data_IF_257623999297
#
_entry.id   IF_257623999297
#
_cell.length_a   1.000
_cell.length_b   1.000
_cell.length_c   1.000
_cell.angle_alpha   90.00
_cell.angle_beta   90.00
_cell.angle_gamma   90.00
#
_symmetry.space_group_name_H-M   'P 1'
#
loop_
_entity.id
_entity.type
_entity.pdbx_description
1 polymer ?
#
# COMPACT_ATOMS: atom_id res chain seq x y z
N UNK A 1 2.25 -9.36 15.59
CA UNK A 1 1.40 -10.15 14.46
C UNK A 1 0.11 -9.22 14.91
N UNK A 2 -0.44 -9.29 13.99
CA UNK A 2 -2.15 -8.15 13.91
C UNK A 2 -2.92 -9.73 14.29
N UNK A 3 -3.19 -9.56 15.60
CA UNK A 3 -4.26 -10.71 15.65
C UNK A 3 -5.48 -10.33 15.00
N UNK A 4 -6.16 -11.54 14.03
CA UNK A 4 -7.25 -11.52 12.50
C UNK A 4 -8.28 -10.93 13.91
N UNK A 5 -8.80 -10.13 13.43
CA UNK A 5 -10.44 -9.64 14.56
C UNK A 5 -11.19 -11.46 14.07
N UNK A 6 -12.13 -12.01 14.87
CA UNK A 6 -12.59 -13.24 14.54
C UNK A 6 -14.25 -12.79 15.21
N UNK A 7 -15.09 -13.78 15.14
CA UNK A 7 -16.32 -13.24 15.81
C UNK A 7 -16.19 -13.82 17.38
N UNK A 8 -15.28 -14.62 18.03
CA UNK A 8 -15.24 -14.92 19.12
C UNK A 8 -14.50 -13.56 19.80
N UNK A 9 -13.69 -13.64 18.93
CA UNK A 9 -12.92 -11.57 19.72
C UNK A 9 -13.86 -10.52 19.84
N UNK A 10 -14.79 -11.01 18.74
CA UNK A 10 -15.49 -9.38 19.01
C UNK A 10 -16.59 -9.76 20.29
N UNK A 11 -17.33 -11.31 20.29
CA UNK A 11 -18.25 -11.43 21.11
C UNK A 11 -17.93 -11.64 22.57
N UNK A 12 -16.25 -11.40 22.93
CA UNK A 12 -15.50 -11.42 24.09
C UNK A 12 -15.33 -10.05 24.47
N UNK A 13 -15.65 -9.04 23.69
CA UNK A 13 -15.26 -7.50 24.22
C UNK A 13 -16.76 -7.14 24.85
N UNK A 14 -16.27 -6.72 26.19
CA UNK A 14 -17.29 -6.53 27.38
C UNK A 14 -17.51 -4.84 27.11
N UNK A 15 -18.51 -4.44 28.10
CA UNK A 15 -18.62 -2.60 28.44
C UNK A 15 -17.33 -2.37 29.26
N UNK A 16 -16.70 -3.10 30.06
CA UNK A 16 -16.04 -2.35 31.24
C UNK A 16 -14.27 -2.36 30.02
N UNK A 17 -14.14 -3.38 29.49
CA UNK A 17 -13.13 -3.28 28.39
C UNK A 17 -13.40 -1.82 27.50
N UNK A 18 -14.22 -1.69 26.85
CA UNK A 18 -14.62 -0.48 26.26
C UNK A 18 -14.15 0.73 27.13
N UNK A 19 -14.54 1.10 28.36
CA UNK A 19 -14.39 1.85 29.92
C UNK A 19 -12.95 1.96 29.82
N UNK A 20 -12.18 0.74 30.07
CA UNK A 20 -11.09 0.77 30.66
C UNK A 20 -10.01 1.03 29.14
N UNK A 21 -10.72 1.17 28.07
CA UNK A 21 -9.73 1.55 27.15
C UNK A 21 -10.01 2.90 26.23
N UNK A 22 -11.06 3.25 26.62
CA UNK A 22 -10.95 4.64 26.15
C UNK A 22 -10.63 5.56 27.56
N UNK A 23 -10.49 5.00 29.11
CA UNK A 23 -9.80 6.31 29.87
C UNK A 23 -8.44 5.81 29.85
N UNK A 24 -7.79 4.92 29.22
CA UNK A 24 -6.69 4.49 28.80
C UNK A 24 -5.64 5.53 28.07
N UNK A 25 -6.54 5.45 26.58
CA UNK A 25 -6.34 6.07 25.18
C UNK A 25 -6.52 7.60 24.94
N UNK A 26 -7.78 7.59 25.98
CA UNK A 26 -8.63 8.78 24.74
C UNK A 26 -8.78 10.03 25.62
N UNK A 27 -7.58 10.59 25.33
CA UNK A 27 -6.95 11.90 26.28
C UNK A 27 -7.11 13.46 25.20
N UNK A 28 -7.25 14.46 25.69
CA UNK A 28 -7.45 15.82 24.34
C UNK A 28 -6.47 15.85 23.90
N UNK A 29 -5.19 15.81 24.76
CA UNK A 29 -3.61 15.45 24.12
C UNK A 29 -3.33 14.68 23.31
N UNK A 30 -3.87 13.87 22.76
CA UNK A 30 -3.43 12.97 21.74
C UNK A 30 -5.44 13.36 20.42
N UNK A 31 -5.47 13.95 20.60
CA UNK A 31 -6.60 14.57 19.80
C UNK A 31 -6.59 15.12 18.78
N UNK A 32 -6.50 14.91 17.43
CA UNK A 32 -6.58 16.37 16.51
C UNK A 32 -7.71 16.40 16.09
N UNK A 33 -8.29 17.23 16.18
CA UNK A 33 -9.53 17.94 15.88
C UNK A 33 -9.89 19.41 14.14
N UNK A 34 -10.36 18.31 13.53
CA UNK A 34 -10.67 19.47 11.90
C UNK A 34 -11.74 19.29 12.18
N UNK A 35 -12.54 20.57 12.23
CA UNK A 35 -14.04 21.24 11.97
C UNK A 35 -14.17 21.61 10.72
N UNK A 36 -15.29 21.70 9.73
CA UNK A 36 -15.64 21.91 8.52
C UNK A 36 -17.01 22.51 8.70
N UNK A 37 -17.28 23.66 7.76
CA UNK A 37 -18.76 23.91 7.99
C UNK A 37 -19.13 25.30 7.46
N UNK A 38 -20.38 25.75 7.67
CA UNK A 38 -20.75 27.16 7.20
C UNK A 38 -20.95 27.72 8.71
N UNK A 39 -19.64 28.59 9.15
CA UNK A 39 -19.72 29.48 10.28
C UNK A 39 -18.67 30.50 10.77
N UNK A 40 -18.81 30.94 11.71
CA UNK A 40 -17.75 31.93 11.85
C UNK A 40 -16.77 31.18 12.98
N UNK A 41 -15.24 31.50 12.89
CA UNK A 41 -14.66 30.87 13.77
C UNK A 41 -14.61 31.25 14.88
N UNK A 42 -14.62 32.38 15.40
CA UNK A 42 -14.90 32.84 16.77
C UNK A 42 -15.85 31.94 17.66
N UNK A 43 -16.90 31.96 16.97
CA UNK A 43 -17.96 31.07 17.64
C UNK A 43 -18.03 30.02 17.59
N UNK A 44 -17.39 28.89 16.44
CA UNK A 44 -16.87 27.63 16.54
C UNK A 44 -15.66 27.50 17.43
N UNK A 45 -15.03 28.18 18.18
CA UNK A 45 -13.72 28.44 19.15
C UNK A 45 -14.63 28.12 19.82
N UNK A 46 -15.40 29.25 20.63
CA UNK A 46 -16.31 29.19 21.59
C UNK A 46 -16.76 28.17 22.18
N UNK A 47 -17.54 27.41 21.28
CA UNK A 47 -18.41 26.19 21.30
C UNK A 47 -17.28 25.24 21.51
N UNK A 48 -16.62 25.01 20.92
CA UNK A 48 -15.14 24.04 21.00
C UNK A 48 -14.54 24.20 22.59
N UNK A 49 -14.09 25.31 23.13
CA UNK A 49 -13.79 25.47 24.46
C UNK A 49 -14.83 25.22 25.16
N UNK A 50 -15.95 25.69 25.33
CA UNK A 50 -17.16 24.95 26.14
C UNK A 50 -17.40 23.65 26.56
N UNK A 51 -17.20 22.92 25.37
CA UNK A 51 -17.37 21.38 25.30
C UNK A 51 -16.28 20.76 25.51
N UNK A 52 -14.83 21.02 25.21
CA UNK A 52 -13.90 20.23 25.60
C UNK A 52 -12.64 21.17 26.42
N UNK A 53 -13.15 22.00 27.14
CA UNK A 53 -11.81 22.76 27.77
C UNK A 53 -11.87 22.41 28.78
N UNK A 54 -12.30 21.73 29.96
CA UNK A 54 -12.18 21.40 30.91
C UNK A 54 -11.83 20.08 31.00
N UNK A 55 -11.79 19.44 29.82
CA UNK A 55 -11.14 17.55 29.54
C UNK A 55 -9.74 17.58 29.96
N UNK A 56 -9.70 17.35 30.70
CA UNK A 56 -8.35 17.11 31.92
C UNK A 56 -7.58 16.30 30.57
N UNK A 57 -5.62 16.50 30.47
CA UNK A 57 -4.95 16.06 30.14
C UNK A 57 -4.82 14.79 30.58
N UNK A 58 -4.44 13.31 29.90
CA UNK A 58 -4.09 12.39 30.41
C UNK A 58 -2.89 12.04 29.57
N UNK A 59 -2.29 10.55 30.24
CA UNK A 59 -0.93 9.83 30.08
C UNK A 59 -1.21 9.22 28.09
N UNK A 60 -1.41 9.99 27.16
CA UNK A 60 -1.33 8.89 26.22
C UNK A 60 -0.32 7.99 25.75
N UNK A 61 -0.70 6.85 25.96
CA UNK A 61 0.74 5.72 25.33
C UNK A 61 0.96 6.17 24.30
N UNK A 62 2.38 5.83 24.02
CA UNK A 62 3.17 5.91 22.72
C UNK A 62 3.03 4.66 22.13
N UNK A 63 2.89 4.97 21.16
CA UNK A 63 2.54 3.27 20.14
C UNK A 63 3.73 3.24 19.39
N UNK A 64 4.46 2.22 19.97
CA UNK A 64 5.39 1.54 18.86
C UNK A 64 4.99 0.78 17.98
N UNK A 65 5.50 1.26 16.79
CA UNK A 65 5.29 0.42 15.98
C UNK A 65 6.85 -0.97 16.00
N UNK A 66 6.71 -1.90 15.68
CA UNK A 66 7.78 -2.72 15.63
C UNK A 66 8.38 -2.82 14.22
N UNK A 67 9.73 -3.00 14.59
CA UNK A 67 10.65 -2.64 12.96
C UNK A 67 9.84 -4.37 12.16
N UNK A 68 9.70 -3.76 10.90
CA UNK A 68 9.89 -5.13 10.37
C UNK A 68 11.27 -5.93 10.18
N UNK A 69 11.67 -7.14 10.47
CA UNK A 69 12.72 -8.04 10.14
C UNK A 69 12.23 -8.53 8.90
N UNK A 70 12.90 -8.24 7.68
CA UNK A 70 12.81 -8.81 6.78
C UNK A 70 13.27 -10.58 6.96
N UNK A 71 12.77 -11.78 7.06
CA UNK A 71 13.26 -12.67 7.21
C UNK A 71 14.07 -12.93 6.33
N UNK A 72 15.39 -13.81 6.35
CA UNK A 72 16.60 -14.02 5.44
C UNK A 72 16.16 -14.10 3.88
N UNK A 73 16.64 -13.24 3.15
CA UNK A 73 16.72 -13.18 2.06
C UNK A 73 16.84 -14.05 0.68
N UNK A 74 17.43 -15.27 1.56
CA UNK A 74 18.06 -16.60 0.84
C UNK A 74 16.84 -17.57 0.43
N UNK A 75 15.70 -17.46 1.05
CA UNK A 75 14.68 -18.17 0.70
C UNK A 75 13.32 -17.32 -0.41
N UNK A 76 13.05 -18.00 -1.29
CA UNK A 76 12.22 -17.16 -1.96
C UNK A 76 11.08 -17.60 -1.52
N UNK A 77 10.17 -17.29 -0.27
CA UNK A 77 9.24 -17.34 0.29
C UNK A 77 7.75 -17.76 -0.60
N UNK A 78 7.82 -19.19 -1.18
CA UNK A 78 6.45 -19.19 -1.64
C UNK A 78 5.52 -20.17 -0.91
N UNK A 79 4.64 -18.96 -0.41
CA UNK A 79 3.81 -19.59 0.15
C UNK A 79 1.80 -19.73 -0.72
N UNK A 80 1.27 -20.81 -0.58
CA UNK A 80 0.04 -21.06 -0.84
C UNK A 80 -0.87 -21.20 0.09
N UNK A 81 -2.27 -20.71 -0.42
CA UNK A 81 -3.55 -21.06 0.48
C UNK A 81 -4.07 -22.22 -0.53
N UNK A 82 -4.62 -23.63 -0.16
CA UNK A 82 -5.67 -24.38 -1.06
C UNK A 82 -6.44 -24.10 -0.70
N UNK A 83 -7.14 -23.75 -1.86
CA UNK A 83 -8.63 -23.27 -1.98
C UNK A 83 -9.44 -23.83 -2.75
N UNK A 84 -10.42 -23.82 -3.19
CA UNK A 84 -10.97 -24.64 -4.45
C UNK A 84 -11.49 -23.41 -5.10
N UNK A 85 -11.00 -23.10 -5.84
CA UNK A 85 -11.57 -21.54 -6.67
C UNK A 85 -11.50 -21.88 -8.50
N UNK A 86 -12.02 -21.74 -8.96
CA UNK A 86 -12.05 -21.44 -10.37
C UNK A 86 -10.72 -20.89 -11.09
N UNK A 87 -9.92 -19.76 -10.22
CA UNK A 87 -8.82 -18.97 -10.72
C UNK A 87 -7.78 -19.24 -9.26
N UNK A 88 -6.70 -19.04 -9.51
CA UNK A 88 -5.46 -18.80 -9.07
C UNK A 88 -5.43 -17.36 -8.86
N UNK A 89 -5.51 -16.64 -7.99
CA UNK A 89 -5.34 -15.40 -6.89
C UNK A 89 -3.25 -15.45 -6.44
N UNK A 90 -2.77 -14.54 -7.29
CA UNK A 90 -1.50 -14.18 -7.31
C UNK A 90 -1.20 -12.68 -6.17
N UNK A 91 -0.01 -12.81 -5.22
CA UNK A 91 0.29 -11.95 -4.72
C UNK A 91 2.03 -11.72 -4.64
N UNK A 92 2.35 -11.33 -5.46
CA UNK A 92 4.09 -11.24 -5.55
C UNK A 92 4.75 -9.84 -5.32
N UNK A 93 5.63 -9.98 -4.44
CA UNK A 93 6.29 -8.19 -3.52
C UNK A 93 7.09 -8.64 -3.07
N UNK A 94 7.40 -7.64 -2.72
CA UNK A 94 8.53 -7.64 -1.33
C UNK A 94 8.36 -6.01 -0.52
N UNK A 95 8.72 -5.81 0.52
CA UNK A 95 9.03 -4.89 1.30
C UNK A 95 9.62 -3.32 0.42
N UNK A 96 9.75 -2.22 0.66
CA UNK A 96 9.80 -1.21 -0.19
C UNK A 96 10.22 -0.02 0.90
N UNK A 97 10.36 1.04 0.30
CA UNK A 97 10.65 2.40 1.17
C UNK A 97 9.45 2.59 1.85
N UNK A 98 9.64 3.74 2.68
CA UNK A 98 8.71 4.97 3.45
C UNK A 98 8.25 5.96 2.66
N UNK A 99 7.24 6.91 2.55
CA UNK A 99 6.35 7.93 1.88
C UNK A 99 8.00 9.04 2.25
N UNK A 100 8.17 8.85 3.38
CA UNK A 100 9.56 9.96 3.34
C UNK A 100 10.78 9.99 2.45
N UNK A 101 11.04 8.88 2.07
CA UNK A 101 12.13 8.42 1.42
C UNK A 101 12.66 9.70 0.54
N UNK A 102 13.74 10.03 -0.33
CA UNK A 102 13.75 10.43 -1.53
C UNK A 102 13.40 10.22 -2.79
N UNK A 103 13.42 8.73 -2.93
CA UNK A 103 12.98 7.99 -4.06
C UNK A 103 11.52 7.61 -4.02
N UNK A 104 10.57 7.84 -3.50
CA UNK A 104 9.60 7.97 -3.31
C UNK A 104 8.47 7.91 -3.97
N UNK A 105 8.96 8.95 -4.94
CA UNK A 105 7.99 9.99 -5.64
C UNK A 105 8.34 9.41 -6.78
N UNK A 106 9.69 8.80 -7.60
CA UNK A 106 10.19 8.21 -8.18
C UNK A 106 9.75 6.42 -8.33
N UNK A 107 9.67 5.80 -6.97
CA UNK A 107 9.27 4.36 -7.33
C UNK A 107 7.82 4.66 -7.12
N UNK A 108 6.60 5.70 -7.36
CA UNK A 108 5.36 5.86 -7.15
C UNK A 108 4.58 6.11 -8.82
N UNK A 109 5.54 6.78 -9.67
CA UNK A 109 5.95 6.79 -10.45
C UNK A 109 6.24 5.77 -11.53
N UNK A 110 7.39 5.39 -10.97
CA UNK A 110 7.73 3.94 -12.04
C UNK A 110 6.28 2.42 -11.42
N UNK A 111 6.04 2.58 -10.61
CA UNK A 111 4.81 1.69 -9.86
C UNK A 111 3.79 1.92 -11.03
N UNK A 112 3.24 3.03 -11.22
CA UNK A 112 2.03 3.71 -11.96
C UNK A 112 2.35 2.99 -13.86
N UNK A 113 3.18 3.73 -14.11
CA UNK A 113 3.97 3.01 -15.18
C UNK A 113 4.18 1.34 -15.81
N UNK A 114 4.68 0.93 -14.61
CA UNK A 114 4.39 -0.85 -14.12
C UNK A 114 3.31 -1.37 -14.43
N UNK A 115 2.23 -0.79 -13.31
CA UNK A 115 1.07 -1.82 -13.44
C UNK A 115 0.62 -0.87 -12.65
N UNK A 116 0.42 0.39 -12.18
CA UNK A 116 -0.70 1.03 -11.24
C UNK A 116 -1.56 1.41 -11.81
N UNK A 117 -1.30 2.06 -13.13
CA UNK A 117 -2.63 2.80 -13.94
C UNK A 117 -3.00 1.49 -14.79
N UNK A 118 -4.36 1.15 -15.00
CA UNK A 118 -4.78 -0.09 -15.12
C UNK A 118 -5.01 0.20 -16.71
N UNK A 119 -5.26 0.21 -17.43
CA UNK A 119 -5.43 0.25 -19.16
C UNK A 119 -4.13 0.57 -20.05
N UNK A 120 -2.86 1.31 -19.78
CA UNK A 120 -2.09 1.90 -20.08
C UNK A 120 -0.52 1.32 -19.73
N UNK A 121 -0.85 0.57 -18.22
CA UNK A 121 0.64 -0.13 -17.56
C UNK A 121 1.11 -0.67 -18.32
N UNK A 122 2.63 -1.32 -18.41
CA UNK A 122 3.22 -2.37 -18.99
C UNK A 122 2.74 -3.85 -18.70
N UNK A 123 2.14 -3.92 -17.61
CA UNK A 123 2.09 -5.70 -17.13
C UNK A 123 0.21 -5.20 -17.84
N UNK A 124 -0.70 -4.60 -17.66
CA UNK A 124 -1.72 -5.14 -18.18
C UNK A 124 -1.41 -4.82 -19.79
N UNK A 125 -1.04 -4.10 -20.19
CA UNK A 125 -0.59 -4.43 -21.53
C UNK A 125 0.31 -5.72 -22.26
N UNK A 126 0.81 -5.97 -21.65
CA UNK A 126 1.47 -7.33 -21.68
C UNK A 126 1.37 -8.66 -21.23
N UNK A 127 0.17 -8.65 -19.77
CA UNK A 127 -0.60 -10.00 -19.49
C UNK A 127 -1.71 -10.09 -20.21
N UNK A 128 -2.43 -8.97 -19.94
CA UNK A 128 -4.10 -8.91 -20.25
C UNK A 128 -4.16 -8.86 -21.80
N UNK A 129 -3.91 -7.62 -22.54
CA UNK A 129 -4.19 -7.57 -23.41
C UNK A 129 -3.18 -8.01 -24.69
N UNK A 130 -1.84 -8.23 -24.81
CA UNK A 130 -1.01 -9.46 -25.52
C UNK A 130 -1.42 -10.47 -25.47
N UNK A 131 -1.46 -11.26 -24.47
CA UNK A 131 -1.32 -12.49 -23.93
C UNK A 131 -2.68 -13.32 -23.44
N UNK A 132 -3.68 -12.27 -23.34
CA UNK A 132 -4.91 -12.95 -22.75
C UNK A 132 -4.79 -14.08 -21.09
N UNK A 133 -3.63 -14.08 -20.64
CA UNK A 133 -3.09 -14.88 -19.75
C UNK A 133 -4.14 -14.59 -17.89
N UNK A 134 -4.84 -13.32 -17.69
CA UNK A 134 -5.01 -12.52 -16.55
C UNK A 134 -6.21 -11.68 -17.30
N UNK A 135 -7.39 -11.98 -16.24
CA UNK A 135 -8.56 -10.46 -16.44
C UNK A 135 -8.03 -9.42 -15.56
N UNK A 136 -7.61 -9.54 -14.62
CA UNK A 136 -7.66 -8.67 -13.48
C UNK A 136 -5.29 -8.93 -13.84
N UNK A 137 -4.92 -7.69 -13.58
CA UNK A 137 -3.42 -7.43 -13.59
C UNK A 137 -2.95 -6.11 -12.94
N UNK A 138 -2.29 -6.22 -12.51
CA UNK A 138 -1.87 -4.80 -11.93
C UNK A 138 -0.34 -4.57 -10.25
N UNK A 139 -0.26 -3.62 -10.37
CA UNK A 139 0.65 -3.25 -9.50
C UNK A 139 0.24 -2.28 -8.40
N UNK A 140 0.75 -2.60 -7.20
CA UNK A 140 0.08 -1.49 -6.00
C UNK A 140 1.72 -1.01 -4.86
N UNK A 141 1.53 0.56 -4.48
CA UNK A 141 2.67 0.71 -3.69
C UNK A 141 1.83 1.21 -2.67
N UNK A 142 2.17 0.71 -1.43
CA UNK A 142 1.87 1.28 -0.03
C UNK A 142 3.12 1.69 1.17
N UNK A 143 2.93 2.93 0.75
CA UNK A 143 4.22 3.36 1.63
C UNK A 143 3.15 4.12 3.26
N UNK A 144 4.66 3.97 3.59
CA UNK A 144 4.37 4.66 5.20
C UNK A 144 5.03 5.35 5.55
N UNK A 145 5.15 6.68 6.58
CA UNK A 145 5.69 7.35 6.81
C UNK A 145 6.66 6.64 8.36
N UNK A 146 5.89 5.30 9.11
CA UNK A 146 6.44 4.97 9.92
C UNK A 146 7.03 3.83 9.74
N UNK A 147 7.27 3.06 8.61
CA UNK A 147 7.52 1.82 8.01
C UNK A 147 7.94 1.79 7.21
N UNK A 148 9.06 0.64 6.57
CA UNK A 148 8.61 0.15 5.44
C UNK A 148 7.60 0.03 4.85
N UNK A 149 7.21 0.43 3.14
CA UNK A 149 6.06 -0.11 2.71
C UNK A 149 6.05 -1.52 1.94
N UNK A 150 5.18 -2.07 1.60
CA UNK A 150 4.55 -3.29 0.56
C UNK A 150 4.48 -2.51 -0.40
N UNK A 151 4.93 -2.96 -1.65
CA UNK A 151 4.98 -3.31 -3.20
C UNK A 151 4.66 -4.12 -3.83
N UNK A 152 3.96 -4.34 -3.91
CA UNK A 152 3.27 -5.94 -4.90
C UNK A 152 2.66 -5.94 -6.14
N UNK A 153 2.99 -6.92 -7.00
CA UNK A 153 2.13 -7.49 -8.17
C UNK A 153 1.06 -8.19 -7.86
N UNK A 154 0.15 -8.08 -8.74
CA UNK A 154 -1.37 -8.91 -7.94
C UNK A 154 -1.86 -9.38 -9.72
N UNK A 155 -2.40 -10.94 -9.46
CA UNK A 155 -3.14 -11.15 -10.90
C UNK A 155 -4.20 -12.38 -10.55
N UNK A 156 -5.24 -12.40 -11.30
CA UNK A 156 -5.99 -13.41 -11.47
C UNK A 156 -6.18 -13.98 -12.76
N UNK A 157 -5.91 -15.38 -12.49
CA UNK A 157 -5.32 -16.18 -13.29
C UNK A 157 -5.70 -17.39 -13.58
N UNK A 158 -6.27 -18.40 -14.94
CA UNK A 158 -5.95 -19.75 -14.49
C UNK A 158 -4.86 -20.53 -14.09
N UNK A 159 -5.07 -21.81 -13.95
CA UNK A 159 -4.26 -22.57 -12.96
C UNK A 159 -2.89 -22.77 -14.08
N UNK A 160 -3.01 -23.12 -15.46
CA UNK A 160 -2.11 -22.95 -16.43
C UNK A 160 -1.43 -21.64 -16.85
N UNK A 161 -1.45 -21.18 -16.74
CA UNK A 161 -1.23 -19.57 -16.86
C UNK A 161 -0.18 -19.00 -15.37
N UNK A 162 -0.29 -19.85 -14.45
CA UNK A 162 0.10 -19.27 -13.23
C UNK A 162 1.73 -18.91 -13.36
N UNK A 163 2.31 -19.82 -13.73
CA UNK A 163 3.63 -20.14 -14.00
C UNK A 163 4.17 -18.89 -14.89
N UNK A 164 3.66 -18.56 -15.78
CA UNK A 164 4.10 -17.54 -17.21
C UNK A 164 3.22 -16.12 -16.54
N UNK A 165 2.37 -16.21 -15.47
CA UNK A 165 1.92 -14.86 -15.10
C UNK A 165 2.76 -14.34 -14.17
N UNK A 166 4.10 -15.10 -13.42
CA UNK A 166 4.54 -14.95 -12.57
C UNK A 166 6.33 -14.53 -13.18
N UNK A 167 6.24 -15.46 -14.29
CA UNK A 167 7.67 -14.91 -15.55
C UNK A 167 7.28 -13.48 -15.83
N UNK A 168 5.98 -13.51 -16.69
CA UNK A 168 5.92 -12.17 -17.19
C UNK A 168 6.03 -10.72 -15.83
N UNK A 169 5.65 -11.25 -14.57
CA UNK A 169 6.06 -10.30 -13.75
C UNK A 169 7.52 -9.97 -13.42
N UNK A 170 8.17 -10.58 -13.62
CA UNK A 170 9.65 -10.38 -13.29
C UNK A 170 10.30 -10.21 -14.28
N UNK A 171 10.00 -10.28 -15.77
CA UNK A 171 10.36 -9.48 -16.94
C UNK A 171 9.85 -8.48 -17.35
N UNK A 172 8.66 -7.55 -16.85
CA UNK A 172 8.58 -6.41 -16.73
C UNK A 172 9.24 -5.48 -15.91
N UNK A 173 9.24 -6.24 -14.36
CA UNK A 173 10.52 -5.99 -13.61
C UNK A 173 11.26 -5.68 -13.63
N UNK A 174 12.00 -6.35 -14.51
CA UNK A 174 13.68 -6.10 -15.11
C UNK A 174 13.43 -5.27 -15.80
N UNK A 175 12.56 -5.17 -17.02
CA UNK A 175 12.61 -4.10 -17.82
C UNK A 175 12.30 -2.84 -17.17
N UNK A 176 11.65 -2.37 -16.31
CA UNK A 176 11.53 -1.49 -15.87
C UNK A 176 13.13 -0.68 -15.03
N UNK A 177 13.63 -2.01 -14.16
CA UNK A 177 15.02 -1.36 -14.02
C UNK A 177 16.00 -1.43 -15.38
N UNK A 178 16.18 -2.08 -16.32
CA UNK A 178 17.11 -2.28 -17.77
C UNK A 178 16.95 -0.83 -18.72
N UNK A 179 15.52 -0.96 -18.72
CA UNK A 179 15.37 -0.37 -20.30
C UNK A 179 14.80 1.20 -19.46
N UNK A 180 15.22 2.77 -20.24
CA UNK A 180 14.09 3.39 -19.67
C UNK A 180 12.78 3.95 -20.41
N UNK A 181 12.20 3.98 -19.50
CA UNK A 181 10.65 4.74 -19.80
C UNK A 181 10.44 5.65 -21.33
N UNK A 182 9.66 5.32 -21.87
CA UNK A 182 9.17 6.69 -22.82
C UNK A 182 8.45 8.29 -22.68
N UNK A 183 9.02 8.99 -23.14
CA UNK A 183 8.57 10.29 -23.05
C UNK A 183 7.28 9.91 -22.61
N UNK A 184 6.35 9.15 -23.36
CA UNK A 184 5.21 9.24 -23.46
C UNK A 184 4.45 8.38 -21.96
N UNK A 185 5.32 7.45 -21.66
CA UNK A 185 4.43 7.16 -20.56
C UNK A 185 5.33 7.96 -19.17
N UNK A 186 6.43 8.89 -19.27
CA UNK A 186 6.50 9.03 -18.34
C UNK A 186 5.46 10.56 -17.80
N UNK A 187 5.15 11.17 -19.11
CA UNK A 187 4.28 12.29 -19.21
C UNK A 187 2.76 11.91 -19.03
N UNK A 188 2.31 10.92 -19.30
CA UNK A 188 0.87 10.18 -18.51
C UNK A 188 0.83 9.75 -18.01
N UNK A 189 2.16 9.44 -16.90
CA UNK A 189 1.73 9.08 -15.47
C UNK A 189 2.29 10.40 -14.84
N UNK A 190 3.00 11.52 -14.84
CA UNK A 190 3.03 12.38 -14.08
C UNK A 190 1.78 13.08 -14.51
N UNK A 191 0.84 13.68 -15.54
CA UNK A 191 -0.16 13.76 -15.92
C UNK A 191 -1.50 13.29 -15.18
N UNK A 192 -1.39 11.76 -14.64
CA UNK A 192 -2.08 10.92 -14.24
C UNK A 192 -2.27 11.66 -12.46
N UNK A 193 -1.13 11.37 -12.03
CA UNK A 193 -0.66 11.81 -10.54
C UNK A 193 -1.30 13.57 -10.23
N UNK A 194 -0.64 13.50 -11.08
CA UNK A 194 -1.09 15.61 -11.24
C UNK A 194 -2.51 15.99 -10.80
N UNK A 195 -3.15 15.21 -11.88
CA UNK A 195 -4.35 15.34 -11.73
C UNK A 195 -5.19 14.74 -10.66
N UNK A 196 -5.03 13.50 -10.25
CA UNK A 196 -5.63 13.32 -9.04
C UNK A 196 -5.35 13.53 -7.54
N UNK A 197 -4.21 14.00 -7.57
CA UNK A 197 -3.62 15.50 -6.62
C UNK A 197 -4.68 16.41 -6.75
N UNK A 198 -5.29 17.00 -7.55
CA UNK A 198 -6.23 17.72 -7.66
C UNK A 198 -7.61 17.58 -7.03
N UNK A 199 -7.92 16.48 -7.41
CA UNK A 199 -9.29 16.23 -7.34
C UNK A 199 -9.11 15.41 -5.41
N UNK A 200 -7.91 15.42 -4.81
CA UNK A 200 -7.79 15.65 -3.38
C UNK A 200 -8.37 16.61 -2.55
N UNK A 201 -8.91 17.74 -3.06
CA UNK A 201 -8.94 18.78 -2.52
C UNK A 201 -10.14 19.74 -2.59
N UNK A 202 -11.24 18.75 -3.67
CA UNK A 202 -12.45 19.01 -4.07
C UNK A 202 -13.39 20.07 -3.35
N UNK A 203 -13.31 19.50 -1.44
CA UNK A 203 -14.31 19.67 -0.33
C UNK A 203 -13.75 20.73 1.09
N UNK A 204 -13.89 21.26 1.68
CA UNK A 204 -13.49 21.57 2.49
C UNK A 204 -13.15 20.40 3.56
N UNK A 205 -13.89 19.36 3.65
CA UNK A 205 -13.50 18.47 4.55
C UNK A 205 -12.53 17.35 4.19
N UNK A 206 -11.96 17.61 2.80
CA UNK A 206 -11.44 16.54 1.97
C UNK A 206 -9.57 17.69 2.48
N UNK A 207 -9.58 19.07 2.49
CA UNK A 207 -8.72 19.70 2.44
C UNK A 207 -8.46 19.70 4.58
N UNK A 208 -9.19 19.40 5.18
CA UNK A 208 -9.03 19.84 6.68
C UNK A 208 -8.31 18.25 6.82
N UNK A 209 -9.29 16.81 6.29
CA UNK A 209 -8.77 15.77 6.52
C UNK A 209 -7.35 15.46 5.73
N UNK A 210 -7.22 16.18 4.86
CA UNK A 210 -5.45 16.00 4.34
C UNK A 210 -4.31 17.17 5.75
N UNK A 211 -4.70 18.30 6.10
CA UNK A 211 -4.17 18.56 7.28
C UNK A 211 -3.86 17.92 8.17
N UNK A 212 -5.04 17.24 8.71
CA UNK A 212 -4.63 16.24 9.86
C UNK A 212 -3.75 15.44 9.57
N UNK A 213 -4.14 14.46 8.55
CA UNK A 213 -3.19 13.86 8.01
C UNK A 213 -1.90 14.11 8.30
N UNK A 214 -1.61 15.07 7.68
CA UNK A 214 0.02 16.13 7.78
C UNK A 214 0.62 15.79 9.21
N UNK A 215 -0.38 16.54 9.94
CA UNK A 215 -0.63 16.98 11.20
C UNK A 215 -0.15 15.84 12.59
N UNK A 216 -0.75 15.06 12.39
CA UNK A 216 -0.28 12.95 12.81
C UNK A 216 0.86 12.40 12.20
N UNK A 217 1.02 12.76 10.98
CA UNK A 217 2.11 11.96 10.42
C UNK A 217 3.63 12.64 10.99
N UNK A 218 3.58 13.77 11.65
CA UNK A 218 4.36 15.01 11.48
C UNK A 218 5.07 15.44 10.56
N UNK A 219 4.61 15.62 8.77
CA UNK A 219 5.23 16.01 7.80
C UNK A 219 4.58 17.60 8.14
N UNK A 220 5.68 18.20 7.04
CA UNK A 220 6.05 19.69 6.84
C UNK A 220 4.37 20.25 6.50
N UNK A 221 4.09 21.20 6.78
CA UNK A 221 2.89 21.58 6.27
C UNK A 221 2.62 22.26 4.61
N UNK A 222 4.03 22.25 3.85
CA UNK A 222 3.78 22.27 2.21
C UNK A 222 4.54 20.76 2.31
N UNK A 223 4.37 19.78 2.69
CA UNK A 223 4.45 18.07 1.87
C UNK A 223 4.22 18.04 0.83
N UNK A 224 2.84 18.24 0.41
CA UNK A 224 2.03 18.24 -0.49
C UNK A 224 2.62 18.75 -1.93
N UNK A 225 2.63 20.09 -1.55
CA UNK A 225 3.26 21.19 -2.70
C UNK A 225 4.91 20.19 -2.86
N UNK A 226 5.50 20.16 -2.10
CA UNK A 226 7.30 19.31 -2.32
C UNK A 226 6.78 18.13 -2.91
N UNK A 227 5.98 16.92 -2.67
CA UNK A 227 5.68 16.14 -3.63
C UNK A 227 5.30 16.29 -5.08
N UNK A 228 3.91 17.46 -5.41
CA UNK A 228 3.80 18.08 -6.80
C UNK A 228 5.13 18.52 -7.70
N UNK A 229 5.95 18.97 -6.70
CA UNK A 229 7.12 20.04 -7.14
C UNK A 229 7.92 18.46 -7.27
N UNK A 230 8.24 17.77 -6.98
CA UNK A 230 9.08 16.74 -7.56
C UNK A 230 8.37 15.54 -8.43
N UNK A 231 7.32 15.31 -8.55
CA UNK A 231 6.78 14.82 -9.66
C UNK A 231 6.94 15.54 -10.85
N UNK A 232 6.56 16.72 -10.83
CA UNK A 232 7.21 17.82 -12.00
C UNK A 232 8.23 17.90 -12.67
N UNK A 233 9.13 17.77 -12.09
CA UNK A 233 10.57 17.41 -12.04
C UNK A 233 11.24 16.39 -12.52
N UNK A 234 10.89 15.20 -12.53
CA UNK A 234 11.07 14.19 -12.57
C UNK A 234 11.68 13.80 -14.09
N UNK A 235 12.73 12.71 -13.94
CA UNK A 235 13.14 12.55 -15.47
C UNK A 235 13.18 10.94 -15.40
N UNK A 236 13.42 10.39 -16.79
CA UNK A 236 13.43 9.17 -17.41
C UNK A 236 14.82 8.45 -16.60
N UNK A 237 15.91 9.07 -16.00
CA UNK A 237 16.94 8.69 -15.50
C UNK A 237 16.63 8.39 -13.82
N UNK A 238 15.57 9.02 -13.58
CA UNK A 238 15.92 9.23 -11.80
C UNK A 238 14.32 7.78 -11.73
N UNK A 239 13.20 7.90 -13.15
CA UNK A 239 12.54 6.87 -13.06
C UNK A 239 13.48 5.28 -12.96
N UNK A 240 14.23 5.37 -13.46
CA UNK A 240 15.25 4.25 -13.92
C UNK A 240 16.15 3.79 -12.86
N UNK A 241 16.63 5.18 -12.15
CA UNK A 241 17.76 4.93 -10.97
C UNK A 241 16.60 4.44 -9.97
N UNK A 242 15.45 4.95 -9.88
CA UNK A 242 14.75 4.47 -8.15
C UNK A 242 14.35 3.16 -8.81
N UNK A 243 13.80 2.45 -9.86
CA UNK A 243 12.95 1.08 -10.71
C UNK A 243 14.94 -0.12 -9.77
N UNK A 244 16.03 0.53 -10.77
CA UNK A 244 16.91 0.02 -10.10
C UNK A 244 17.10 -0.42 -9.03
N UNK A 245 17.15 0.08 -7.77
CA UNK A 245 17.17 0.55 -6.69
C UNK A 245 16.03 -0.26 -5.46
N UNK A 246 14.99 0.13 -6.19
CA UNK A 246 13.86 -0.63 -5.25
C UNK A 246 12.79 -1.68 -5.89
N UNK A 247 13.05 -1.79 -7.25
CA UNK A 247 12.13 -2.77 -7.54
C UNK A 247 13.11 -4.23 -7.83
N UNK A 248 13.19 -4.77 -6.71
CA UNK A 248 14.13 -6.30 -6.31
C UNK A 248 13.78 -7.75 -6.61
N UNK A 249 13.69 -8.07 -7.84
CA UNK A 249 13.09 -9.38 -8.50
C UNK A 249 14.27 -10.54 -7.49
N UNK A 250 14.97 -10.54 -6.23
CA UNK A 250 15.77 -11.63 -5.66
C UNK A 250 14.98 -11.48 -4.20
N UNK A 251 14.64 -10.46 -4.26
CA UNK A 251 13.55 -9.93 -3.16
C UNK A 251 12.10 -10.46 -3.03
N UNK A 252 11.55 -10.65 -3.75
CA UNK A 252 10.23 -11.19 -4.55
C UNK A 252 9.69 -12.45 -3.21
N UNK A 253 8.57 -12.29 -3.07
CA UNK A 253 8.00 -13.25 -2.30
C UNK A 253 6.60 -13.76 -2.88
N UNK A 254 6.04 -14.74 -2.70
CA UNK A 254 4.64 -15.46 -3.41
C UNK A 254 3.87 -15.88 -2.72
N UNK A 255 2.80 -15.06 -2.99
CA UNK A 255 1.36 -16.01 -2.32
C UNK A 255 0.14 -16.06 -3.51
N UNK A 256 0.03 -17.09 -3.31
CA UNK A 256 -0.68 -17.60 -4.15
C UNK A 256 -1.91 -18.66 -3.31
N UNK A 257 -3.46 -18.18 -3.84
CA UNK A 257 -4.58 -19.04 -3.47
C UNK A 257 -5.31 -19.31 -4.54
N UNK A 258 -5.43 -20.84 -4.61
CA UNK A 258 -6.03 -21.63 -5.55
C UNK A 258 -6.11 -22.74 -5.64
N UNK A 259 -6.21 -24.04 -6.57
CA UNK A 259 -6.64 -25.27 -6.11
C UNK A 259 -5.96 -26.24 -6.12
N UNK A 260 -5.58 -27.02 -5.31
CA UNK A 260 -4.81 -28.25 -5.03
C UNK A 260 -3.06 -28.17 -5.50
N UNK A 261 -2.83 -29.84 -5.31
CA UNK A 261 -1.23 -30.04 -5.34
C UNK A 261 -1.08 -29.74 -6.98
N UNK A 262 -1.73 -29.20 -7.93
CA UNK A 262 -1.41 -28.95 -9.12
C UNK A 262 -0.45 -27.00 -8.96
N UNK A 263 -1.30 -26.50 -8.05
CA UNK A 263 -0.70 -24.93 -7.73
C UNK A 263 0.83 -25.27 -7.17
N UNK A 264 0.46 -25.91 -6.16
CA UNK A 264 1.65 -26.35 -5.60
C UNK A 264 3.03 -26.73 -6.42
N UNK A 265 3.17 -27.55 -7.68
CA UNK A 265 4.03 -28.16 -8.41
C UNK A 265 4.16 -27.06 -9.38
N UNK A 266 3.44 -26.01 -9.52
CA UNK A 266 3.74 -24.85 -10.73
C UNK A 266 4.47 -24.05 -9.47
N UNK A 267 4.63 -23.48 -8.46
CA UNK A 267 4.70 -22.97 -8.05
C UNK A 267 6.34 -22.94 -7.10
N UNK A 268 6.56 -24.68 -6.98
CA UNK A 268 8.02 -25.35 -6.98
C UNK A 268 8.83 -24.64 -7.81
N UNK A 269 8.67 -24.05 -9.15
CA UNK A 269 9.50 -23.57 -10.65
C UNK A 269 9.79 -22.44 -9.56
N UNK A 270 9.41 -21.10 -8.49
CA UNK A 270 9.74 -20.04 -8.14
C UNK A 270 10.55 -20.57 -7.03
N UNK A 271 10.71 -21.49 -5.73
CA UNK A 271 11.32 -21.66 -4.84
C UNK A 271 10.86 -23.00 -4.12
N UNK A 272 11.03 -22.91 -2.75
CA UNK A 272 10.65 -24.14 -1.82
C UNK A 272 9.28 -23.64 -1.28
N UNK A 273 8.01 -24.42 -1.61
CA UNK A 273 6.58 -24.03 -1.68
C UNK A 273 5.69 -24.57 0.03
N UNK A 274 5.45 -23.52 0.44
CA UNK A 274 4.86 -23.97 1.89
C UNK A 274 3.59 -23.51 1.74
N UNK A 275 2.66 -24.24 2.18
CA UNK A 275 1.44 -24.39 2.14
C UNK A 275 1.06 -23.77 3.43
N UNK A 276 0.13 -23.00 3.49
CA UNK A 276 -0.79 -22.13 4.91
C UNK A 276 -2.16 -22.91 4.76
N UNK A 277 -2.46 -23.47 5.70
CA UNK A 277 -3.46 -23.82 6.30
C UNK A 277 -4.27 -22.67 7.47
N UNK A 278 -5.45 -22.53 6.46
CA UNK A 278 -6.66 -21.55 7.21
C UNK A 278 -6.90 -22.21 8.22
N UNK A 279 -6.95 -22.16 9.82
CA UNK A 279 -7.50 -22.25 10.68
C UNK A 279 -8.87 -22.13 10.65
N UNK A 280 -10.00 -22.26 10.35
CA UNK A 280 -10.90 -22.16 10.58
C UNK A 280 -11.97 -21.41 11.60
N UNK A 281 -12.36 -20.04 11.76
CA UNK A 281 -12.69 -19.75 12.80
C UNK A 281 -13.78 -20.52 13.76
N UNK A 282 -13.38 -20.86 14.73
CA UNK A 282 -14.21 -21.87 15.53
C UNK A 282 -15.14 -20.65 16.29
#
# INVERSE_FOLDING_TARGET
SARETSVRSIEAITREDLVAFHQRTVHPNGIILGVTGDFEKADMLALLRAAFGDWAKGNVPAVTIPAVSEPDAKTGLVRFVNKDTSQTHLRVGHLTIKETDPDYVAVAIANDILGGSSFRSRLFNDVRTKRGLAYSVGSGLRASVYDEGVWLMRAETKLSSTQEVVNRFVANMERMRNEPVTDTELEEAKEAYLNSFVFSFTSASSIVGRLMDLEYDGLPKDWLQQIRDRVVKLTKEDIQRAAKAHFNPERLRILAVGSGEALSKVLASFGEVKEITLVPES
#
